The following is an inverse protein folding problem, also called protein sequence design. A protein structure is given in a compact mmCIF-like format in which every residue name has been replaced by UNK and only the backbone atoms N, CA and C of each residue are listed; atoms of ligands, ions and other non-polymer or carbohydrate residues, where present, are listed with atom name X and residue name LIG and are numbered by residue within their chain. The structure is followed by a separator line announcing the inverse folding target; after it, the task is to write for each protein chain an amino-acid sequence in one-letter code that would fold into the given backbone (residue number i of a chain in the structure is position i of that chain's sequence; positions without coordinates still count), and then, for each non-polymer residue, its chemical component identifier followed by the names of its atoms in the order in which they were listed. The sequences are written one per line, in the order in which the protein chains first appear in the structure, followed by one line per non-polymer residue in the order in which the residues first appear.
data_IF_707041512042
#
_entry.id   IF_707041512042
#
_cell.length_a   1.000
_cell.length_b   1.000
_cell.length_c   1.000
_cell.angle_alpha   90.00
_cell.angle_beta   90.00
_cell.angle_gamma   90.00
#
_symmetry.space_group_name_H-M   'P 1'
#
loop_
_entity.id
_entity.type
_entity.pdbx_description
1 polymer ?
#
# COMPACT_ATOMS: atom_id res chain seq x y z
N UNK A 1 -81.82 9.76 36.18
CA UNK A 1 -80.24 9.11 36.69
C UNK A 1 -80.22 8.56 35.54
N UNK A 2 -78.86 8.51 34.33
CA UNK A 2 -77.49 8.21 35.03
C UNK A 2 -77.33 7.07 34.06
N UNK A 3 -76.29 6.19 32.95
CA UNK A 3 -75.61 6.90 32.17
C UNK A 3 -75.29 6.05 31.09
N UNK A 4 -75.34 7.02 30.01
CA UNK A 4 -74.71 6.40 28.54
C UNK A 4 -73.26 5.74 28.88
N UNK A 5 -73.33 4.44 28.11
CA UNK A 5 -71.75 3.99 28.76
C UNK A 5 -71.30 4.15 27.21
N UNK A 6 -70.57 5.48 26.99
CA UNK A 6 -69.40 5.93 25.99
C UNK A 6 -68.21 4.67 26.08
N UNK A 7 -68.72 4.10 24.86
CA UNK A 7 -67.37 3.08 24.42
C UNK A 7 -66.09 4.12 23.64
N UNK A 8 -65.21 4.32 24.68
CA UNK A 8 -63.90 5.00 23.85
C UNK A 8 -63.34 3.82 23.48
N UNK A 9 -63.53 3.74 22.02
CA UNK A 9 -62.41 3.10 21.06
C UNK A 9 -61.09 3.88 21.15
N UNK A 10 -59.94 3.62 21.91
CA UNK A 10 -58.72 4.47 21.37
C UNK A 10 -58.63 3.33 20.16
N UNK A 11 -58.55 4.35 19.10
CA UNK A 11 -58.21 4.20 17.78
C UNK A 11 -56.71 4.77 17.78
N UNK A 12 -55.83 3.94 18.82
CA UNK A 12 -53.98 4.00 18.39
C UNK A 12 -54.48 4.34 17.09
N UNK A 13 -53.36 5.47 15.89
CA UNK A 13 -53.43 5.97 14.96
C UNK A 13 -52.26 4.88 14.79
N UNK A 14 -52.20 4.59 13.15
CA UNK A 14 -51.29 3.84 12.44
C UNK A 14 -50.07 4.69 12.75
N UNK A 15 -49.47 4.01 13.66
CA UNK A 15 -47.62 4.20 13.84
C UNK A 15 -47.57 4.35 12.94
N UNK A 16 -46.94 5.42 12.34
CA UNK A 16 -46.23 6.03 11.10
C UNK A 16 -45.30 5.21 10.72
N UNK A 17 -45.19 4.64 9.70
CA UNK A 17 -43.90 3.75 9.30
C UNK A 17 -43.07 4.56 8.33
N UNK A 18 -43.37 6.13 8.78
CA UNK A 18 -42.65 6.74 8.25
C UNK A 18 -41.07 7.35 9.39
N UNK A 19 -41.09 6.31 9.81
CA UNK A 19 -39.68 6.36 11.34
C UNK A 19 -38.26 6.96 9.77
N UNK A 20 -38.12 7.41 10.09
CA UNK A 20 -36.54 8.34 9.29
C UNK A 20 -35.88 7.78 8.72
N UNK A 21 -36.18 7.05 7.67
CA UNK A 21 -35.05 6.96 6.49
C UNK A 21 -33.55 7.49 6.36
N UNK A 22 -33.56 8.69 7.06
CA UNK A 22 -32.23 9.53 7.09
C UNK A 22 -31.41 8.70 8.55
N UNK A 23 -32.42 8.80 9.61
CA UNK A 23 -31.69 7.85 10.42
C UNK A 23 -31.39 6.33 10.22
N UNK A 24 -31.98 5.85 9.28
CA UNK A 24 -31.84 3.99 8.69
C UNK A 24 -30.32 4.71 8.25
N UNK A 25 -30.28 5.37 7.59
CA UNK A 25 -28.86 5.67 6.34
C UNK A 25 -27.59 6.47 6.95
N UNK A 26 -27.96 6.78 8.30
CA UNK A 26 -26.99 7.40 9.60
C UNK A 26 -26.16 6.59 9.90
N UNK A 27 -27.75 5.69 10.51
CA UNK A 27 -27.21 4.03 11.25
C UNK A 27 -26.35 3.24 10.17
N UNK A 28 -26.47 3.54 9.04
CA UNK A 28 -25.88 2.21 7.93
C UNK A 28 -24.27 2.91 7.54
N UNK A 29 -24.32 4.34 7.46
CA UNK A 29 -23.25 4.65 6.98
C UNK A 29 -22.39 4.55 8.38
N UNK A 30 -22.91 4.96 9.72
CA UNK A 30 -21.77 5.17 10.68
C UNK A 30 -21.54 3.17 10.70
N UNK A 31 -22.23 2.41 10.54
CA UNK A 31 -21.58 1.08 10.56
C UNK A 31 -20.67 0.57 9.34
N UNK A 32 -20.65 1.28 8.25
CA UNK A 32 -20.05 1.40 6.69
C UNK A 32 -18.62 1.96 7.57
N UNK A 33 -18.62 3.35 7.67
CA UNK A 33 -17.43 4.06 8.36
C UNK A 33 -16.33 2.94 9.52
N UNK A 34 -17.32 2.77 10.77
CA UNK A 34 -17.11 2.14 11.57
C UNK A 34 -16.17 0.83 11.61
N UNK A 35 -16.46 -0.10 11.00
CA UNK A 35 -16.24 -1.28 10.23
C UNK A 35 -15.12 -1.24 8.70
N UNK A 36 -15.47 -0.29 7.82
CA UNK A 36 -14.74 -0.54 6.70
C UNK A 36 -13.25 0.65 7.43
N UNK A 37 -13.72 1.90 8.06
CA UNK A 37 -12.06 2.38 8.05
C UNK A 37 -11.71 2.43 9.33
N UNK A 38 -12.37 2.51 10.42
CA UNK A 38 -11.63 2.90 12.06
C UNK A 38 -11.74 2.06 12.26
N UNK A 39 -11.81 0.64 12.05
CA UNK A 39 -11.74 -0.74 12.57
C UNK A 39 -9.99 -1.09 11.93
N UNK A 40 -9.88 -1.19 10.87
CA UNK A 40 -8.37 -1.15 10.64
C UNK A 40 -7.69 -0.39 10.89
N UNK A 41 -8.20 1.40 10.39
CA UNK A 41 -6.85 1.89 11.25
C UNK A 41 -6.64 2.16 13.03
N UNK A 42 -7.48 1.77 13.36
CA UNK A 42 -7.34 1.62 15.34
C UNK A 42 -6.22 -0.01 15.30
N UNK A 43 -6.60 -0.70 14.44
CA UNK A 43 -5.99 -2.32 14.54
C UNK A 43 -4.82 -2.65 14.33
N UNK A 44 -4.48 -1.53 12.45
CA UNK A 44 -3.39 -1.43 12.10
C UNK A 44 -2.25 -0.06 12.64
N UNK A 45 -3.01 0.88 13.50
CA UNK A 45 -2.15 2.25 14.40
C UNK A 45 -1.83 3.09 13.22
N UNK A 46 -2.63 2.95 11.45
CA UNK A 46 -2.33 3.27 10.07
C UNK A 46 -3.81 4.12 9.86
N UNK A 47 -3.86 5.55 11.05
CA UNK A 47 -5.11 6.18 9.99
C UNK A 47 -5.55 6.57 8.70
N UNK A 48 -3.73 6.25 7.88
CA UNK A 48 -3.92 6.83 6.44
C UNK A 48 -3.55 5.66 5.26
N UNK A 49 -3.91 4.07 6.28
CA UNK A 49 -4.13 2.91 5.38
C UNK A 49 -4.25 3.22 3.66
N UNK A 50 -5.14 4.09 3.43
CA UNK A 50 -6.03 3.94 2.07
C UNK A 50 -5.27 5.03 1.28
N UNK A 51 -4.20 5.80 1.92
CA UNK A 51 -3.30 6.80 0.78
C UNK A 51 -2.02 5.84 0.59
N UNK A 52 -1.96 6.01 -0.69
CA UNK A 52 -0.62 5.40 -1.52
C UNK A 52 0.41 6.39 -1.46
N UNK A 53 -0.14 7.67 -1.20
CA UNK A 53 1.11 8.66 -1.04
C UNK A 53 2.32 8.42 -0.50
N UNK A 54 3.57 8.52 -1.18
CA UNK A 54 4.85 7.88 -0.91
C UNK A 54 6.08 9.02 -0.95
N UNK A 55 6.73 9.66 -0.39
CA UNK A 55 7.59 10.40 -0.46
C UNK A 55 8.87 10.88 0.86
N UNK A 56 9.92 9.69 0.92
CA UNK A 56 10.54 9.05 1.58
C UNK A 56 12.10 9.45 0.61
N UNK A 57 12.94 10.02 1.71
CA UNK A 57 14.10 10.77 1.52
C UNK A 57 15.15 9.31 1.95
N UNK A 58 15.92 8.27 0.37
CA UNK A 58 16.61 7.22 0.71
C UNK A 58 18.08 7.80 1.31
N UNK A 59 18.73 7.63 2.20
CA UNK A 59 20.23 8.07 1.97
C UNK A 59 21.21 7.28 0.86
N UNK A 60 20.96 5.86 0.34
CA UNK A 60 21.48 5.68 -0.58
C UNK A 60 20.24 4.92 -1.89
N UNK A 61 20.55 4.78 -3.01
CA UNK A 61 20.06 3.98 -4.08
C UNK A 61 21.15 3.00 -4.65
N UNK A 62 20.49 1.64 -4.48
CA UNK A 62 21.57 0.41 -5.44
C UNK A 62 20.82 0.44 -6.90
N UNK A 63 21.36 0.26 -7.42
CA UNK A 63 20.90 -0.49 -8.54
C UNK A 63 21.05 -1.99 -8.94
N UNK A 64 20.79 -3.34 -9.16
CA UNK A 64 21.05 -4.31 -9.55
C UNK A 64 20.71 -4.76 -10.73
N UNK A 65 21.77 -4.93 -11.73
CA UNK A 65 21.35 -5.07 -12.70
C UNK A 65 21.72 -5.89 -13.82
N UNK A 66 21.47 -7.44 -13.38
CA UNK A 66 21.85 -8.91 -13.70
C UNK A 66 22.92 -9.41 -12.99
N UNK A 67 23.00 -8.62 -11.02
CA UNK A 67 24.22 -8.96 -10.39
C UNK A 67 24.90 -7.81 -10.30
N UNK A 68 24.96 -7.27 -11.23
CA UNK A 68 26.11 -5.65 -11.21
C UNK A 68 25.35 -4.97 -10.51
N UNK A 69 25.88 -4.29 -9.09
CA UNK A 69 25.19 -3.37 -7.87
C UNK A 69 26.13 -1.72 -8.74
N UNK A 70 25.20 -1.14 -8.85
CA UNK A 70 25.82 0.10 -9.08
C UNK A 70 25.01 1.47 -7.54
N UNK A 71 26.06 1.36 -6.59
CA UNK A 71 25.49 2.07 -5.62
C UNK A 71 25.38 4.00 -5.64
N UNK A 72 24.59 4.41 -5.84
CA UNK A 72 24.18 5.91 -6.09
C UNK A 72 23.58 7.02 -4.82
N UNK A 73 24.79 7.45 -4.41
CA UNK A 73 24.17 8.48 -3.20
C UNK A 73 24.06 9.58 -3.40
N UNK A 74 23.36 10.65 -2.68
CA UNK A 74 23.00 12.00 -2.89
C UNK A 74 23.89 12.57 -3.32
N UNK A 75 25.16 12.64 -3.77
CA UNK A 75 25.90 13.44 -4.10
C UNK A 75 25.92 13.00 -5.87
N UNK A 76 25.17 11.98 -5.98
CA UNK A 76 25.04 11.92 -7.87
C UNK A 76 24.26 12.57 -8.22
N UNK A 77 24.47 13.29 -9.44
CA UNK A 77 23.83 14.12 -9.90
C UNK A 77 21.96 13.31 -10.53
N UNK A 78 22.31 11.97 -10.84
CA UNK A 78 21.57 10.86 -11.04
C UNK A 78 20.28 10.69 -9.75
N UNK A 79 20.56 10.65 -8.72
CA UNK A 79 20.31 10.47 -7.49
C UNK A 79 18.78 10.98 -7.48
N UNK A 80 18.44 12.06 -7.66
CA UNK A 80 17.42 13.02 -7.16
C UNK A 80 16.40 12.21 -8.21
N UNK A 81 16.63 11.68 -9.31
CA UNK A 81 15.55 11.65 -10.21
C UNK A 81 15.35 10.03 -10.01
N UNK A 82 16.51 9.43 -9.80
CA UNK A 82 15.92 7.79 -9.22
C UNK A 82 15.12 7.92 -8.11
N UNK A 83 14.91 8.57 -7.19
CA UNK A 83 14.28 9.00 -5.84
C UNK A 83 12.92 9.36 -6.27
N UNK A 84 12.83 10.33 -7.03
CA UNK A 84 11.86 10.70 -7.61
C UNK A 84 10.87 9.36 -8.36
N UNK A 85 11.47 9.22 -9.27
CA UNK A 85 10.72 7.89 -10.51
C UNK A 85 11.06 6.66 -9.12
N UNK A 86 11.17 6.49 -7.95
CA UNK A 86 11.26 5.20 -7.10
C UNK A 86 9.86 5.43 -6.61
N UNK A 87 9.97 6.46 -5.70
CA UNK A 87 8.52 7.37 -5.12
C UNK A 87 7.18 7.13 -5.98
N UNK A 88 7.39 7.84 -7.41
CA UNK A 88 6.25 7.65 -8.28
C UNK A 88 5.94 6.30 -8.38
N UNK A 89 6.51 5.63 -8.40
CA UNK A 89 6.39 4.23 -8.54
C UNK A 89 5.37 3.39 -7.46
N UNK A 90 5.70 3.93 -6.44
CA UNK A 90 4.70 3.13 -5.42
C UNK A 90 3.66 4.08 -5.06
N UNK A 91 3.51 5.45 -5.57
CA UNK A 91 2.69 6.20 -5.21
C UNK A 91 1.58 5.65 -6.08
N UNK A 92 2.08 5.46 -6.91
CA UNK A 92 0.76 4.65 -8.35
C UNK A 92 -0.09 3.42 -7.77
N UNK A 93 0.56 3.04 -6.25
CA UNK A 93 -0.26 2.08 -5.47
C UNK A 93 0.05 0.33 -6.13
N UNK A 94 -0.13 -0.09 -4.71
CA UNK A 94 0.49 -1.66 -4.21
C UNK A 94 -0.77 -2.52 -3.87
N UNK A 95 -0.79 -3.54 -3.64
CA UNK A 95 -1.49 -4.44 -2.92
C UNK A 95 -0.87 -5.67 -2.41
N UNK A 96 -1.14 -6.09 -1.66
CA UNK A 96 -0.66 -7.54 -1.01
C UNK A 96 -0.87 -8.88 -2.13
N UNK A 97 0.59 -8.77 -2.38
CA UNK A 97 0.97 -10.42 -3.43
C UNK A 97 0.04 -11.36 -2.97
N UNK A 98 -0.19 -11.93 -3.23
CA UNK A 98 -0.72 -13.54 -3.14
C UNK A 98 0.08 -14.80 -2.89
N UNK A 99 1.07 -15.02 -3.34
CA UNK A 99 2.21 -15.87 -2.76
C UNK A 99 3.69 -14.97 -2.52
N UNK A 100 4.65 -15.86 -1.54
CA UNK A 100 5.80 -15.42 -0.93
C UNK A 100 6.61 -15.59 -1.74
N UNK A 101 7.63 -14.86 -1.69
CA UNK A 101 8.69 -15.36 -2.30
C UNK A 101 9.79 -16.28 -1.83
N UNK A 102 10.27 -17.51 -2.44
CA UNK A 102 11.00 -18.53 -1.47
C UNK A 102 13.00 -18.05 -1.90
N UNK A 103 13.97 -18.40 -0.97
CA UNK A 103 15.35 -18.15 -1.24
C UNK A 103 15.78 -18.57 -2.81
N UNK A 104 15.22 -19.93 -2.96
CA UNK A 104 15.90 -19.71 -4.45
C UNK A 104 15.15 -18.88 -5.72
N UNK A 105 13.94 -18.19 -5.43
CA UNK A 105 13.23 -17.03 -6.17
C UNK A 105 13.66 -15.97 -6.04
N UNK A 106 14.92 -15.90 -5.11
CA UNK A 106 15.31 -14.64 -4.96
C UNK A 106 17.04 -14.44 -5.33
N UNK A 107 17.50 -15.75 -5.56
CA UNK A 107 18.53 -16.37 -6.18
C UNK A 107 18.55 -16.10 -8.09
N UNK A 108 17.54 -16.18 -8.21
CA UNK A 108 17.22 -16.13 -9.57
C UNK A 108 16.98 -14.27 -9.72
N UNK A 109 16.16 -13.59 -8.73
CA UNK A 109 16.02 -12.12 -9.10
C UNK A 109 17.23 -11.63 -8.92
N UNK A 110 18.07 -11.66 -8.41
CA UNK A 110 19.38 -10.88 -8.23
C UNK A 110 20.29 -11.35 -9.37
N UNK A 111 20.43 -12.67 -9.78
CA UNK A 111 21.15 -12.55 -11.25
C UNK A 111 20.56 -12.22 -12.10
N UNK A 112 19.09 -12.33 -12.60
CA UNK A 112 18.49 -12.21 -14.09
C UNK A 112 17.62 -10.89 -13.52
N UNK A 113 17.65 -10.34 -12.31
CA UNK A 113 16.51 -9.23 -12.43
C UNK A 113 16.93 -8.15 -12.65
N UNK A 114 16.65 -6.57 -13.07
CA UNK A 114 16.59 -5.41 -12.62
C UNK A 114 15.87 -4.89 -11.14
N UNK A 115 17.04 -4.80 -10.76
CA UNK A 115 16.30 -4.17 -8.64
C UNK A 115 16.63 -3.23 -8.18
N UNK A 116 15.75 -2.54 -8.12
CA UNK A 116 16.02 -0.98 -7.30
C UNK A 116 16.14 -1.24 -5.65
N UNK A 117 17.04 -0.90 -5.00
CA UNK A 117 16.97 -1.39 -3.63
C UNK A 117 17.26 0.46 -3.41
N UNK A 118 16.26 0.59 -2.68
CA UNK A 118 16.30 2.29 -1.57
C UNK A 118 16.45 1.77 0.15
N UNK A 119 18.03 2.09 0.44
CA UNK A 119 18.00 2.28 2.23
C UNK A 119 18.15 3.73 2.81
N UNK A 120 17.21 3.70 3.68
CA UNK A 120 16.76 4.96 4.70
C UNK A 120 17.57 4.70 5.91
N UNK A 121 17.82 6.08 6.58
CA UNK A 121 18.32 6.07 7.60
C UNK A 121 17.36 5.84 8.87
N UNK A 122 16.37 6.67 8.68
CA UNK A 122 14.95 5.82 9.52
C UNK A 122 13.91 5.02 8.58
N UNK A 123 13.53 4.48 9.51
CA UNK A 123 12.31 3.66 9.42
C UNK A 123 11.24 4.31 8.40
N UNK A 124 11.19 3.86 6.64
CA UNK A 124 9.60 4.15 6.04
C UNK A 124 8.82 3.07 6.32
N UNK A 125 7.01 3.52 6.63
CA UNK A 125 5.71 2.98 6.49
C UNK A 125 5.46 3.29 5.18
N UNK A 126 5.07 1.89 4.76
CA UNK A 126 3.87 1.80 3.61
C UNK A 126 2.33 1.85 4.10
N UNK A 127 1.69 2.90 3.72
CA UNK A 127 0.30 2.68 3.47
C UNK A 127 -0.65 2.41 3.51
N UNK A 128 -1.28 0.87 4.28
CA UNK A 128 -1.92 -0.65 3.72
C UNK A 128 -3.04 -0.73 4.92
N UNK A 129 -3.89 -1.13 3.80
CA UNK A 129 -4.30 -2.15 4.99
C UNK A 129 -4.27 -3.46 5.50
N UNK A 130 -4.38 -3.53 7.03
CA UNK A 130 -3.67 -4.64 7.59
C UNK A 130 -2.50 -4.19 8.15
N UNK A 131 -1.72 -2.93 7.94
CA UNK A 131 -0.60 -2.60 8.28
C UNK A 131 0.48 -3.41 7.83
N UNK A 132 1.88 -2.90 8.00
CA UNK A 132 2.97 -3.30 7.97
C UNK A 132 4.06 -2.26 9.25
N UNK A 133 5.56 -3.52 9.42
CA UNK A 133 6.12 -2.66 10.18
C UNK A 133 7.13 -1.68 9.22
N UNK A 134 7.58 -0.26 9.59
CA UNK A 134 7.88 0.62 9.06
C UNK A 134 9.19 -0.51 8.81
N UNK A 135 9.99 -0.33 7.50
CA UNK A 135 10.88 -0.88 7.21
C UNK A 135 12.56 0.35 6.65
N UNK A 136 13.54 -0.38 7.15
CA UNK A 136 15.21 0.52 6.49
C UNK A 136 15.03 0.27 5.09
N UNK A 137 14.88 -0.26 4.44
CA UNK A 137 15.36 -0.83 2.96
C UNK A 137 13.69 -1.34 2.45
N UNK A 138 13.52 -0.49 1.14
CA UNK A 138 12.75 -1.40 0.12
C UNK A 138 13.77 -1.41 -1.22
N UNK A 139 12.87 -2.28 -1.60
CA UNK A 139 13.29 -3.21 -3.16
C UNK A 139 12.11 -3.20 -3.48
N UNK A 140 12.57 -2.59 -5.55
CA UNK A 140 11.48 -2.21 -6.61
C UNK A 140 12.11 -3.39 -7.45
N UNK A 141 11.63 -4.67 -8.24
CA UNK A 141 11.58 -5.02 -9.15
C UNK A 141 11.66 -4.73 -10.70
N UNK A 142 12.17 -4.03 -11.01
CA UNK A 142 11.52 -3.40 -12.13
C UNK A 142 11.53 -4.35 -13.29
N UNK A 143 11.89 -5.20 -13.77
CA UNK A 143 11.67 -6.55 -14.68
C UNK A 143 12.88 -7.58 -14.45
N UNK A 144 13.10 -8.85 -15.51
CA UNK A 144 14.53 -9.68 -15.44
C UNK A 144 13.97 -10.75 -16.43
N UNK A 145 14.75 -11.31 -16.89
CA UNK A 145 14.83 -12.43 -18.04
C UNK A 145 14.54 -13.89 -17.17
N UNK A 146 13.59 -14.40 -17.85
CA UNK A 146 12.83 -15.56 -17.45
C UNK A 146 12.63 -15.39 -15.57
N UNK A 147 12.12 -14.07 -15.24
CA UNK A 147 11.07 -13.66 -14.06
C UNK A 147 9.88 -13.41 -14.51
N UNK A 148 9.00 -14.80 -13.82
CA UNK A 148 7.58 -14.18 -14.09
C UNK A 148 7.14 -13.55 -13.37
N UNK A 149 7.24 -13.09 -12.18
CA UNK A 149 6.54 -11.57 -11.44
C UNK A 149 7.45 -10.74 -11.71
N UNK A 150 7.39 -9.64 -11.84
CA UNK A 150 7.75 -7.98 -12.31
C UNK A 150 6.87 -7.25 -11.51
N UNK A 151 6.84 -6.26 -10.95
CA UNK A 151 6.43 -4.94 -10.64
C UNK A 151 6.41 -5.31 -8.92
N UNK A 152 7.65 -6.08 -8.42
CA UNK A 152 7.37 -6.34 -6.70
C UNK A 152 7.98 -5.68 -6.04
N UNK A 153 7.15 -4.90 -4.72
CA UNK A 153 7.97 -4.20 -3.79
C UNK A 153 8.47 -4.83 -2.48
N UNK A 154 9.67 -5.13 -2.40
CA UNK A 154 10.12 -5.81 -1.28
C UNK A 154 10.42 -5.11 0.00
N UNK A 155 10.63 -5.08 1.17
CA UNK A 155 10.51 -4.83 2.57
C UNK A 155 11.55 -5.31 3.40
N UNK A 156 12.28 -4.72 4.21
CA UNK A 156 13.37 -5.59 4.73
C UNK A 156 13.66 -4.66 6.17
N UNK A 157 13.97 -4.51 7.15
CA UNK A 157 14.78 -4.53 8.62
C UNK A 157 16.21 -5.01 8.95
N UNK A 158 16.38 -6.30 8.20
CA UNK A 158 17.75 -7.48 7.99
C UNK A 158 17.98 -7.25 6.76
N UNK A 159 19.07 -8.35 6.94
CA UNK A 159 20.19 -8.85 5.69
C UNK A 159 18.79 -9.71 4.96
N UNK A 160 18.38 -10.12 5.26
CA UNK A 160 16.93 -11.02 4.57
C UNK A 160 15.83 -10.08 3.85
N UNK A 161 14.97 -10.63 2.71
CA UNK A 161 13.48 -10.05 2.33
C UNK A 161 12.45 -10.38 2.95
N UNK A 162 11.62 -9.31 3.02
CA UNK A 162 10.24 -10.15 3.44
C UNK A 162 10.03 -11.00 2.86
N UNK A 163 9.21 -12.38 3.29
CA UNK A 163 8.98 -13.08 2.66
C UNK A 163 7.66 -12.89 1.58
N UNK A 164 6.45 -11.88 2.41
CA UNK A 164 5.61 -11.13 1.80
C UNK A 164 5.83 -10.19 0.97
N UNK A 165 5.93 -9.97 -0.09
CA UNK A 165 6.38 -9.04 -0.83
C UNK A 165 4.63 -8.41 -1.04
N UNK A 166 5.09 -6.77 -1.99
CA UNK A 166 4.28 -6.05 -2.45
C UNK A 166 3.91 -6.32 -3.87
N UNK A 167 2.61 -6.29 -4.46
CA UNK A 167 2.99 -5.96 -6.37
C UNK A 167 2.22 -4.23 -6.76
N UNK A 168 3.11 -3.39 -6.87
CA UNK A 168 2.99 -2.65 -7.59
C UNK A 168 2.48 -2.51 -9.01
N UNK A 169 1.19 -1.54 -8.88
CA UNK A 169 0.01 -1.35 -10.06
C UNK A 169 1.09 -1.03 -11.05
N UNK A 170 2.62 0.25 -10.95
CA UNK A 170 2.79 0.94 -12.29
C UNK A 170 4.51 0.75 -11.65
N UNK A 171 5.66 0.18 -12.49
CA UNK A 171 6.78 0.51 -12.42
C UNK A 171 7.59 1.49 -13.21
N UNK A 172 6.79 1.51 -14.61
CA UNK A 172 6.99 3.00 -15.61
C UNK A 172 7.76 4.16 -15.05
N UNK A 173 7.60 5.02 -14.18
CA UNK A 173 8.63 5.76 -14.21
C UNK A 173 9.74 5.42 -13.50
N UNK A 174 10.06 4.73 -12.58
CA UNK A 174 11.24 4.08 -12.52
C UNK A 174 12.10 3.73 -13.85
N UNK A 175 11.12 2.57 -14.37
CA UNK A 175 11.79 2.04 -15.34
C UNK A 175 12.09 2.91 -16.37
N UNK A 176 11.87 4.16 -16.91
CA UNK A 176 12.01 5.08 -18.24
C UNK A 176 13.18 5.45 -17.57
N UNK A 177 13.09 5.82 -15.88
CA UNK A 177 14.57 7.10 -15.90
C UNK A 177 15.79 5.95 -15.29
N UNK A 178 15.46 4.25 -15.55
CA UNK A 178 16.74 3.73 -15.14
C UNK A 178 17.39 3.82 -16.80
N UNK A 179 15.91 3.77 -18.08
CA UNK A 179 17.26 3.89 -19.16
C UNK A 179 17.31 4.58 -19.38
N UNK A 180 16.98 5.82 -18.96
CA UNK A 180 16.89 7.77 -19.13
C UNK A 180 18.75 7.65 -19.50
N UNK A 181 18.96 7.22 -17.82
CA UNK A 181 20.40 7.16 -17.01
C UNK A 181 21.75 6.42 -17.44
N UNK A 182 20.83 5.48 -18.75
CA UNK A 182 21.80 4.00 -19.44
C UNK A 182 21.93 2.89 -18.34
N UNK A 183 21.28 2.64 -17.04
CA UNK A 183 21.69 1.54 -15.74
C UNK A 183 20.39 0.50 -16.32
N UNK A 184 19.78 0.77 -17.44
CA UNK A 184 19.09 -0.50 -17.68
C UNK A 184 18.69 -0.35 -19.56
N UNK A 185 18.76 -1.44 -19.93
CA UNK A 185 18.72 -1.71 -21.40
C UNK A 185 17.29 -1.64 -21.36
#
# INVERSE_FOLDING_TARGET
MTQAAKRRRNHTAPERAGGNLLSLLATVALIIVGFYYVFPAVTSGDWLWFSTRFDAQPRSITVINRGERTEIGPADPRFRALVAAFNASITGGYRNASLGFSDETWEVVDRNGLLVEAAYTEPVRLHIRGGFEPTNRLGILVSGKNIHTTQVLFRSNAADWSPLPLVLNDVAPLKSELTRQGLAD
#
